data_IF_899308250603
#
_entry.id   IF_899308250603
#
_cell.length_a   1.000
_cell.length_b   1.000
_cell.length_c   1.000
_cell.angle_alpha   90.00
_cell.angle_beta   90.00
_cell.angle_gamma   90.00
#
_symmetry.space_group_name_H-M   'P 1'
#
loop_
_entity.id
_entity.type
_entity.pdbx_description
1 polymer ?
#
# COMPACT_ATOMS: atom_id res chain seq x y z
N UNK A 1 28.74 2.41 23.41
CA UNK A 1 27.47 2.75 22.83
C UNK A 1 27.58 1.69 21.75
N UNK A 2 26.42 0.93 21.63
CA UNK A 2 25.83 -0.47 20.58
C UNK A 2 25.68 0.36 19.40
N UNK A 3 25.96 0.65 18.10
CA UNK A 3 25.41 0.87 17.06
C UNK A 3 24.48 0.17 17.13
N UNK A 4 23.38 0.51 16.60
CA UNK A 4 21.91 0.04 15.88
C UNK A 4 22.21 -0.39 14.87
N UNK A 5 22.59 -1.74 13.90
CA UNK A 5 22.56 -1.88 13.03
C UNK A 5 21.47 -1.95 12.33
N UNK A 6 21.21 -0.94 10.97
CA UNK A 6 20.22 -0.65 10.03
C UNK A 6 19.63 -1.84 9.98
N UNK A 7 17.52 -1.51 10.08
CA UNK A 7 17.19 -2.84 9.75
C UNK A 7 17.65 -3.37 7.91
N UNK A 8 18.36 -2.47 7.01
CA UNK A 8 18.55 -2.51 6.12
C UNK A 8 19.50 -3.54 5.61
N UNK A 9 20.58 -3.46 6.69
CA UNK A 9 21.52 -4.21 6.63
C UNK A 9 21.73 -5.09 6.75
N UNK A 10 21.11 -5.91 8.12
CA UNK A 10 20.45 -7.24 8.60
C UNK A 10 19.82 -8.14 7.46
N UNK A 11 18.57 -7.62 6.79
CA UNK A 11 17.89 -7.82 5.59
C UNK A 11 18.77 -8.59 4.18
N UNK A 12 19.35 -7.35 4.03
CA UNK A 12 20.71 -6.97 3.34
C UNK A 12 21.64 -8.42 3.24
N UNK A 13 22.06 -8.60 4.48
CA UNK A 13 23.09 -9.79 4.86
C UNK A 13 22.01 -11.14 5.00
N UNK A 14 20.59 -11.35 4.88
CA UNK A 14 20.04 -12.01 4.86
C UNK A 14 19.73 -12.75 4.06
N UNK A 15 19.96 -11.87 2.92
CA UNK A 15 19.50 -12.32 1.52
C UNK A 15 20.89 -12.59 0.54
N UNK A 16 21.39 -12.70 1.19
CA UNK A 16 23.12 -13.19 0.63
C UNK A 16 23.16 -14.38 1.57
N UNK A 17 22.97 -14.28 2.21
CA UNK A 17 23.25 -16.06 3.20
C UNK A 17 21.79 -17.09 2.79
N UNK A 18 20.52 -16.70 2.38
CA UNK A 18 19.45 -17.46 1.94
C UNK A 18 20.03 -18.19 0.65
N UNK A 19 21.00 -17.93 -0.36
CA UNK A 19 21.10 -18.09 -1.76
C UNK A 19 22.40 -18.95 -1.56
N UNK A 20 22.98 -19.44 -0.57
CA UNK A 20 23.99 -20.09 -0.02
C UNK A 20 24.02 -21.66 -0.32
N UNK A 21 24.51 -22.75 -1.02
CA UNK A 21 24.63 -23.69 -0.68
C UNK A 21 24.51 -24.17 0.03
N UNK A 22 23.03 -25.06 1.10
CA UNK A 22 23.30 -25.86 1.95
C UNK A 22 22.73 -24.65 3.17
N UNK A 23 22.47 -23.21 2.90
CA UNK A 23 21.65 -22.31 3.78
C UNK A 23 20.41 -23.10 4.56
N UNK A 24 20.16 -23.17 5.52
CA UNK A 24 18.90 -23.50 6.52
C UNK A 24 18.71 -22.47 7.38
N UNK A 25 17.86 -22.02 6.92
CA UNK A 25 16.87 -20.29 7.87
C UNK A 25 15.85 -21.23 8.25
N UNK A 26 15.61 -20.31 9.92
CA UNK A 26 14.44 -20.24 10.36
C UNK A 26 13.21 -19.53 10.49
N UNK A 27 12.43 -20.07 10.89
CA UNK A 27 10.91 -19.41 10.33
C UNK A 27 11.05 -17.73 10.52
N UNK A 28 11.85 -16.93 11.81
CA UNK A 28 11.62 -16.16 12.11
C UNK A 28 13.09 -15.00 10.66
N UNK A 29 13.98 -15.74 10.42
CA UNK A 29 14.35 -15.25 9.57
C UNK A 29 13.94 -15.44 7.81
N UNK A 30 13.13 -16.35 7.54
CA UNK A 30 12.28 -16.24 6.69
C UNK A 30 11.07 -14.96 6.44
N UNK A 31 10.50 -14.68 7.87
CA UNK A 31 9.57 -13.70 8.27
C UNK A 31 10.29 -12.46 7.85
N UNK A 32 11.67 -12.00 8.45
CA UNK A 32 12.10 -11.21 8.15
C UNK A 32 12.90 -10.86 6.52
N UNK A 33 13.09 -11.89 6.14
CA UNK A 33 13.00 -11.53 4.58
C UNK A 33 11.58 -11.11 3.69
N UNK A 34 10.34 -11.87 3.96
CA UNK A 34 9.61 -11.53 3.58
C UNK A 34 9.13 -10.08 3.93
N UNK A 35 9.16 -9.87 5.24
CA UNK A 35 9.08 -8.57 5.40
C UNK A 35 10.07 -7.36 5.12
N UNK A 36 10.96 -7.25 4.79
CA UNK A 36 11.73 -6.65 4.48
C UNK A 36 11.86 -6.79 2.73
N UNK A 37 11.46 -7.66 1.82
CA UNK A 37 11.22 -7.73 0.37
C UNK A 37 9.51 -6.80 0.41
N UNK A 38 8.86 -6.89 1.03
CA UNK A 38 7.20 -5.87 0.90
C UNK A 38 7.82 -4.94 1.73
N UNK A 39 8.60 -4.23 2.25
CA UNK A 39 8.87 -2.76 2.74
C UNK A 39 9.42 -2.53 1.66
N UNK A 40 10.40 -3.06 1.14
CA UNK A 40 11.28 -2.46 -0.15
C UNK A 40 10.31 -2.09 -1.74
N UNK A 41 8.65 -2.78 -1.22
CA UNK A 41 8.11 -2.70 -2.57
C UNK A 41 8.08 -3.93 -3.35
N UNK A 42 8.74 -5.28 -2.96
CA UNK A 42 9.14 -6.21 -3.78
C UNK A 42 8.35 -7.45 -3.96
N UNK A 43 7.27 -7.48 -3.57
CA UNK A 43 6.23 -8.26 -3.68
C UNK A 43 6.05 -9.46 -4.19
N UNK A 44 6.66 -9.45 -5.84
CA UNK A 44 7.00 -10.92 -5.98
C UNK A 44 8.46 -11.39 -5.76
N UNK A 45 9.24 -10.76 -5.04
CA UNK A 45 10.34 -11.43 -4.26
C UNK A 45 9.97 -11.77 -2.74
N UNK A 46 8.92 -11.29 -2.48
CA UNK A 46 7.92 -11.75 -1.13
C UNK A 46 7.49 -13.01 -1.72
N UNK A 47 6.77 -13.45 -2.54
CA UNK A 47 6.15 -14.38 -2.60
C UNK A 47 7.11 -15.29 -3.00
N UNK A 48 8.11 -15.39 -3.51
CA UNK A 48 8.92 -16.49 -4.00
C UNK A 48 9.99 -16.72 -3.12
N UNK A 49 9.66 -16.02 -1.53
CA UNK A 49 10.36 -16.06 -0.28
C UNK A 49 9.71 -16.82 0.32
N UNK A 50 7.95 -16.42 0.45
CA UNK A 50 7.25 -17.29 1.41
C UNK A 50 7.12 -18.47 0.65
N UNK A 51 7.12 -18.97 -0.38
CA UNK A 51 7.01 -20.33 -1.49
C UNK A 51 8.05 -20.73 -0.95
N UNK A 52 9.57 -20.48 -0.76
CA UNK A 52 10.63 -21.40 -0.15
C UNK A 52 10.58 -21.89 1.25
N UNK A 53 10.20 -20.70 2.04
CA UNK A 53 10.09 -21.03 3.45
C UNK A 53 9.34 -21.97 3.37
N UNK A 54 7.81 -21.99 2.92
CA UNK A 54 6.77 -23.73 3.03
C UNK A 54 7.52 -24.45 2.85
N UNK A 55 8.06 -24.62 1.63
CA UNK A 55 8.85 -26.09 1.21
C UNK A 55 10.14 -26.30 1.82
N UNK A 56 11.28 -25.61 2.82
CA UNK A 56 12.16 -25.77 3.55
C UNK A 56 11.69 -25.77 4.74
N UNK A 57 10.38 -25.16 4.73
CA UNK A 57 10.31 -25.18 6.77
C UNK A 57 9.54 -26.97 6.94
N UNK A 58 10.05 -27.49 7.65
CA UNK A 58 9.05 -28.71 7.97
C UNK A 58 8.02 -28.53 8.81
N UNK A 59 6.71 -28.87 8.26
CA UNK A 59 5.42 -28.41 9.08
C UNK A 59 4.84 -26.89 8.58
N UNK A 60 3.53 -26.70 8.75
CA UNK A 60 3.17 -25.66 9.02
C UNK A 60 3.45 -24.33 9.98
N UNK A 61 4.55 -23.26 9.59
CA UNK A 61 4.96 -22.33 10.61
C UNK A 61 3.69 -21.35 10.63
N UNK A 62 3.04 -21.38 11.98
CA UNK A 62 1.81 -20.08 11.93
C UNK A 62 2.51 -18.58 11.60
N UNK A 63 3.63 -18.44 11.42
CA UNK A 63 4.28 -16.97 11.78
C UNK A 63 4.73 -16.32 10.28
N UNK A 64 5.04 -17.30 9.68
CA UNK A 64 5.40 -17.62 7.97
C UNK A 64 3.69 -16.98 7.66
N UNK A 65 2.69 -18.00 7.74
CA UNK A 65 1.74 -17.29 7.27
C UNK A 65 1.23 -16.65 7.65
N UNK A 66 1.25 -15.79 9.29
CA UNK A 66 0.82 -14.56 9.68
C UNK A 66 1.43 -13.37 9.09
N UNK A 67 2.81 -13.23 8.44
CA UNK A 67 3.23 -12.54 7.95
C UNK A 67 2.73 -12.52 6.13
N UNK A 68 2.73 -13.49 5.50
CA UNK A 68 2.11 -13.46 3.89
C UNK A 68 0.41 -13.29 4.13
N UNK A 69 0.00 -13.55 5.24
CA UNK A 69 -1.65 -12.83 5.09
C UNK A 69 -2.04 -11.66 4.66
N UNK A 70 -1.11 -10.42 5.23
CA UNK A 70 -1.31 -8.93 4.46
C UNK A 70 -0.19 -9.03 2.93
N UNK A 71 1.03 -9.99 2.71
CA UNK A 71 1.59 -10.30 1.92
C UNK A 71 0.89 -10.05 0.42
N UNK A 72 -0.10 -11.26 0.52
CA UNK A 72 -0.84 -11.53 -0.44
C UNK A 72 -1.71 -10.24 -1.04
N UNK A 73 -2.23 -9.67 0.34
CA UNK A 73 -2.79 -8.23 -0.40
C UNK A 73 -2.30 -7.07 -1.19
N UNK A 74 -0.76 -7.48 -0.86
CA UNK A 74 -0.30 -6.71 -1.27
C UNK A 74 0.00 -6.49 -2.72
N UNK A 75 0.40 -7.97 -2.70
CA UNK A 75 0.82 -8.87 -3.66
C UNK A 75 -0.36 -8.97 -4.59
N UNK A 76 -1.67 -8.87 -4.71
CA UNK A 76 -2.73 -8.56 -5.42
C UNK A 76 -3.06 -7.25 -5.70
N UNK A 77 -2.77 -6.01 -5.10
CA UNK A 77 -2.48 -4.50 -5.23
C UNK A 77 -4.32 -4.48 -4.37
N UNK A 78 -4.94 -5.03 -3.22
CA UNK A 78 -5.70 -4.94 -2.23
C UNK A 78 -5.11 -4.32 -1.61
N UNK A 79 -5.16 -3.39 -1.50
CA UNK A 79 -4.32 -2.26 -0.43
C UNK A 79 -5.02 -2.02 0.47
N UNK A 80 -6.46 -1.93 1.01
CA UNK A 80 -7.80 -1.82 1.70
C UNK A 80 -7.39 -2.54 2.60
N UNK A 81 -7.39 -3.81 1.94
CA UNK A 81 -7.11 -5.33 2.53
C UNK A 81 -6.12 -5.63 3.28
N UNK A 82 -5.38 -5.48 2.64
CA UNK A 82 -3.95 -5.22 2.86
C UNK A 82 -3.40 -4.27 4.57
N UNK A 83 -3.73 -3.36 4.44
CA UNK A 83 -3.98 -2.34 5.42
C UNK A 83 -4.84 -2.72 6.57
N UNK A 84 -6.16 -3.36 6.53
CA UNK A 84 -6.73 -3.88 7.45
C UNK A 84 -5.53 -5.29 7.93
N UNK A 85 -5.69 -6.23 7.15
CA UNK A 85 -5.02 -7.26 7.91
C UNK A 85 -3.83 -6.68 8.06
N UNK A 86 -2.81 -6.12 7.99
CA UNK A 86 -1.15 -5.68 8.52
C UNK A 86 -1.78 -4.99 9.98
N UNK A 87 -2.92 -4.01 10.22
CA UNK A 87 -3.20 -3.22 11.28
C UNK A 87 -3.70 -4.69 12.14
N UNK A 88 -4.54 -5.82 12.02
CA UNK A 88 -4.72 -6.61 13.03
C UNK A 88 -3.19 -7.89 13.25
N UNK A 89 -2.35 -8.02 12.31
CA UNK A 89 -1.40 -8.38 12.99
C UNK A 89 -0.54 -8.28 13.69
N UNK A 90 -0.53 -9.03 14.77
CA UNK A 90 0.39 -9.23 15.82
C UNK A 90 1.26 -10.58 15.69
N UNK A 91 2.70 -9.99 15.58
CA UNK A 91 3.76 -11.28 15.74
C UNK A 91 4.34 -10.83 17.09
N UNK A 92 4.40 -12.15 17.54
CA UNK A 92 4.91 -12.02 19.33
C UNK A 92 6.60 -11.92 19.02
N UNK A 93 7.48 -11.68 17.83
CA UNK A 93 8.82 -11.78 17.78
C UNK A 93 9.25 -9.95 17.75
N UNK A 94 9.00 -9.45 18.71
CA UNK A 94 9.55 -7.95 18.54
C UNK A 94 9.89 -7.35 17.54
N UNK A 95 11.40 -8.48 17.46
CA UNK A 95 12.29 -7.82 16.21
C UNK A 95 11.39 -7.73 15.17
N UNK A 96 10.41 -8.19 14.61
CA UNK A 96 9.89 -8.05 13.33
C UNK A 96 9.02 -7.28 13.36
N UNK A 97 8.32 -6.17 14.37
CA UNK A 97 7.49 -5.23 14.27
C UNK A 97 7.48 -4.17 13.43
N UNK A 98 9.01 -3.78 13.61
CA UNK A 98 9.29 -2.61 12.87
C UNK A 98 9.04 -2.25 11.76
N UNK A 99 9.44 -3.56 10.90
CA UNK A 99 8.84 -3.96 9.43
C UNK A 99 7.54 -3.35 9.25
N UNK A 100 6.33 -4.60 10.05
CA UNK A 100 5.33 -4.47 9.99
C UNK A 100 4.49 -2.77 10.09
N UNK A 101 5.31 -2.08 10.89
CA UNK A 101 5.01 -0.60 11.13
C UNK A 101 5.29 -0.19 9.91
N UNK A 102 6.21 -0.63 9.42
CA UNK A 102 6.57 0.48 8.15
C UNK A 102 6.04 0.15 7.03
N UNK A 103 6.02 -1.23 6.73
CA UNK A 103 4.52 -1.87 5.77
C UNK A 103 2.68 -1.03 5.58
N UNK A 104 2.61 -0.92 7.21
CA UNK A 104 0.88 -0.16 7.77
C UNK A 104 1.59 1.39 7.04
N UNK A 105 2.76 1.93 7.34
CA UNK A 105 3.03 3.23 7.10
C UNK A 105 2.92 4.16 5.58
N UNK A 106 3.54 3.29 4.57
CA UNK A 106 3.79 2.70 3.95
C UNK A 106 2.55 2.39 2.82
N UNK A 107 1.67 1.86 3.18
CA UNK A 107 -0.01 1.53 3.01
C UNK A 107 -0.42 2.38 3.03
N UNK A 108 -0.62 3.55 4.15
CA UNK A 108 -1.46 4.44 4.60
C UNK A 108 -1.04 5.60 3.44
N UNK A 109 0.65 5.92 3.57
CA UNK A 109 1.44 6.73 2.14
C UNK A 109 0.59 6.59 0.93
N UNK A 110 0.38 5.30 0.58
CA UNK A 110 -0.04 4.86 -0.87
C UNK A 110 -1.29 5.47 -1.04
N UNK A 111 -2.65 5.01 -0.26
CA UNK A 111 -3.77 5.11 -0.25
C UNK A 111 -4.27 6.61 -0.36
N UNK A 112 -3.45 7.58 1.25
CA UNK A 112 -3.54 8.49 0.76
C UNK A 112 -3.05 9.58 -0.39
N UNK A 113 -2.24 9.09 -1.41
CA UNK A 113 -1.69 9.69 -2.83
C UNK A 113 -2.71 9.43 -3.73
N UNK A 114 -3.52 7.97 -3.55
CA UNK A 114 -4.36 7.60 -4.44
C UNK A 114 -5.80 8.66 -3.70
N UNK A 115 -6.11 8.56 -3.17
CA UNK A 115 -7.37 9.52 -2.60
C UNK A 115 -7.31 10.77 -3.36
N UNK A 116 -6.27 11.71 -2.85
CA UNK A 116 -5.90 13.00 -3.72
C UNK A 116 -5.72 13.17 -5.53
N UNK A 117 -5.22 11.79 -5.97
CA UNK A 117 -5.51 11.68 -7.18
C UNK A 117 -7.26 11.25 -7.82
N UNK A 118 -7.79 10.41 -6.97
CA UNK A 118 -9.35 9.67 -7.93
C UNK A 118 -10.37 10.57 -7.44
N UNK A 119 -10.47 11.32 -5.98
CA UNK A 119 -11.70 11.57 -5.66
C UNK A 119 -11.80 13.51 -5.59
N UNK A 120 -12.10 14.18 -6.25
CA UNK A 120 -12.41 15.45 -5.75
C UNK A 120 -13.53 15.77 -5.00
N UNK A 121 -14.00 14.90 -4.17
CA UNK A 121 -14.24 14.76 -2.74
C UNK A 121 -15.18 13.43 -2.48
N UNK A 122 -14.95 13.39 -0.86
CA UNK A 122 -14.83 11.85 -0.45
C UNK A 122 -16.01 12.14 0.87
N UNK A 123 -16.41 11.15 1.21
CA UNK A 123 -17.11 11.15 2.59
C UNK A 123 -16.04 10.78 3.40
N UNK A 124 -16.27 11.50 4.72
CA UNK A 124 -15.97 10.97 6.16
C UNK A 124 -15.73 9.31 6.54
N UNK A 125 -16.82 8.76 6.43
CA UNK A 125 -16.97 7.80 6.31
C UNK A 125 -16.34 6.70 5.44
N UNK A 126 -16.41 7.59 4.40
CA UNK A 126 -15.42 5.77 2.92
C UNK A 126 -13.88 6.67 3.48
N UNK A 127 -13.24 7.76 3.70
CA UNK A 127 -11.93 7.91 3.98
C UNK A 127 -11.68 7.19 5.00
N UNK A 128 -12.45 6.93 6.32
CA UNK A 128 -12.16 6.54 7.35
C UNK A 128 -11.46 4.87 7.14
N UNK A 129 -13.20 4.61 6.14
CA UNK A 129 -13.09 2.66 6.21
C UNK A 129 -11.98 2.49 5.33
N UNK A 130 -11.68 3.91 4.12
CA UNK A 130 -9.91 3.43 3.37
C UNK A 130 -9.11 3.16 4.18
N UNK A 131 -8.89 4.18 5.29
CA UNK A 131 -7.69 4.04 5.86
C UNK A 131 -7.69 2.94 6.66
N UNK A 132 -8.48 2.04 7.27
CA UNK A 132 -9.39 1.36 8.46
C UNK A 132 -8.74 2.51 9.45
N UNK A 133 -9.15 3.33 9.41
CA UNK A 133 -9.34 4.14 11.08
C UNK A 133 -10.40 3.90 11.67
N UNK A 134 -10.02 3.39 13.01
CA UNK A 134 -11.04 3.14 13.98
C UNK A 134 -11.71 4.32 15.17
N UNK A 135 -11.00 5.51 15.08
CA UNK A 135 -11.81 6.58 15.49
C UNK A 135 -11.57 7.79 14.55
N UNK A 136 -12.26 8.69 14.91
CA UNK A 136 -12.42 10.53 14.79
C UNK A 136 -11.07 11.24 14.78
N UNK A 137 -10.74 10.52 15.95
CA UNK A 137 -9.38 11.19 16.57
C UNK A 137 -8.12 11.31 15.52
N UNK A 138 -7.68 9.86 14.88
CA UNK A 138 -6.80 9.46 13.95
C UNK A 138 -7.46 9.97 12.53
N UNK A 139 -8.53 9.94 12.23
CA UNK A 139 -9.25 10.75 10.69
C UNK A 139 -8.89 11.95 11.13
N UNK A 140 -9.39 12.60 11.94
CA UNK A 140 -8.73 14.38 12.26
C UNK A 140 -7.27 14.27 12.23
N UNK A 141 -6.70 14.07 12.52
CA UNK A 141 -5.04 14.37 12.56
C UNK A 141 -4.65 14.06 11.06
N UNK A 142 -5.24 12.82 10.32
CA UNK A 142 -4.58 12.69 9.04
C UNK A 142 -5.26 13.67 8.47
N UNK A 143 -6.53 14.13 8.19
CA UNK A 143 -6.89 15.29 7.55
C UNK A 143 -6.12 16.65 8.03
N UNK A 144 -5.36 17.12 8.99
CA UNK A 144 -5.26 18.33 9.72
C UNK A 144 -3.60 18.16 9.05
N UNK A 145 -2.72 16.86 9.05
CA UNK A 145 -1.77 16.89 8.29
C UNK A 145 -1.42 17.02 7.13
N UNK A 146 -2.61 16.23 6.27
CA UNK A 146 -2.65 16.45 4.71
C UNK A 146 -3.22 17.99 4.39
N UNK A 147 -3.70 19.13 5.39
CA UNK A 147 -4.59 20.29 4.94
C UNK A 147 -5.40 20.06 4.00
N UNK A 148 -6.23 19.15 4.32
CA UNK A 148 -7.59 18.75 3.34
C UNK A 148 -8.88 19.64 4.11
N UNK A 149 -9.46 20.34 3.16
CA UNK A 149 -10.49 20.82 3.08
C UNK A 149 -11.36 19.65 4.07
N UNK A 150 -12.49 19.77 5.02
CA UNK A 150 -13.69 19.25 5.70
C UNK A 150 -14.83 20.51 5.40
N UNK A 151 -16.12 19.83 4.47
CA UNK A 151 -16.89 20.78 4.67
C UNK A 151 -18.40 19.59 4.57
N UNK A 152 -19.11 19.68 5.84
CA UNK A 152 -20.28 18.76 5.53
C UNK A 152 -20.30 17.54 5.78
N UNK A 153 -19.28 16.95 6.40
CA UNK A 153 -18.90 15.58 6.34
C UNK A 153 -18.16 15.29 5.14
N UNK A 154 -17.94 15.93 3.99
CA UNK A 154 -16.92 15.72 2.90
C UNK A 154 -15.68 16.38 3.16
N UNK A 155 -14.79 15.21 2.62
CA UNK A 155 -13.42 16.07 2.41
C UNK A 155 -13.20 16.30 1.25
N UNK A 156 -12.51 17.47 0.40
CA UNK A 156 -11.93 17.67 -0.65
C UNK A 156 -10.06 17.99 -0.94
N UNK A 157 -10.13 16.10 -1.19
CA UNK A 157 -8.43 15.93 -1.34
C UNK A 157 -7.91 16.54 -2.12
N UNK A 158 -6.39 16.91 -1.93
CA UNK A 158 -5.84 17.63 -3.09
C UNK A 158 -4.87 17.25 -2.90
N UNK A 159 -3.48 17.48 -3.77
CA UNK A 159 -2.17 17.68 -3.96
C UNK A 159 -1.24 18.48 -3.33
N UNK A 160 -0.97 19.18 -2.45
CA UNK A 160 -0.94 20.05 -1.91
C UNK A 160 0.48 19.73 -0.98
N UNK A 161 1.85 20.97 -0.56
CA UNK A 161 2.55 20.50 0.60
C UNK A 161 2.21 19.91 1.80
N UNK A 162 1.05 20.36 2.56
CA UNK A 162 0.61 19.36 3.45
C UNK A 162 1.03 17.57 3.51
N UNK A 163 -0.09 17.20 2.23
CA UNK A 163 0.12 16.00 1.62
C UNK A 163 1.43 15.69 1.64
N UNK A 164 2.14 16.04 0.41
CA UNK A 164 3.73 15.69 0.57
C UNK A 164 4.77 15.24 1.92
N UNK A 165 4.19 16.55 2.78
CA UNK A 165 5.11 16.34 3.72
C UNK A 165 4.42 14.99 4.62
N UNK A 166 3.09 14.76 4.76
CA UNK A 166 2.64 13.38 5.59
C UNK A 166 2.86 12.52 4.93
N UNK A 167 3.44 12.50 3.48
CA UNK A 167 3.65 11.47 2.96
C UNK A 167 5.34 10.68 3.18
N UNK A 168 5.67 12.02 3.22
CA UNK A 168 7.28 11.81 3.59
C UNK A 168 7.55 10.97 5.04
N UNK A 169 6.65 11.84 6.03
CA UNK A 169 6.64 11.18 7.27
C UNK A 169 6.62 10.30 7.46
N UNK A 170 5.45 9.17 6.89
CA UNK A 170 5.20 8.46 6.99
C UNK A 170 6.08 6.97 6.50
N UNK A 171 6.91 7.80 5.81
CA UNK A 171 8.07 6.06 5.24
C UNK A 171 9.12 6.42 5.60
N UNK A 172 9.67 6.08 6.33
CA UNK A 172 10.84 5.55 7.10
C UNK A 172 11.60 5.28 5.96
N UNK A 173 13.15 6.46 5.97
CA UNK A 173 13.94 6.03 4.70
C UNK A 173 14.91 5.09 5.06
N UNK A 174 15.32 4.91 6.36
CA UNK A 174 15.95 4.14 7.03
C UNK A 174 15.95 2.38 6.37
N UNK A 175 14.78 2.07 5.72
CA UNK A 175 14.86 1.24 4.68
C UNK A 175 14.48 1.01 3.58
N UNK A 176 15.06 2.54 3.37
CA UNK A 176 15.74 2.74 1.47
C UNK A 176 13.63 3.14 1.04
N UNK A 177 13.99 3.99 -0.45
CA UNK A 177 13.02 4.21 -0.87
C UNK A 177 11.45 3.22 -1.10
N UNK A 178 10.67 3.34 -0.96
CA UNK A 178 9.60 2.24 -1.61
C UNK A 178 9.73 1.97 -3.50
N UNK A 179 10.39 3.38 -3.73
CA UNK A 179 10.81 2.68 -5.30
C UNK A 179 11.87 2.37 -5.79
N UNK A 180 12.01 1.08 -5.40
CA UNK A 180 14.08 0.07 -5.59
C UNK A 180 14.14 -0.02 -6.97
N UNK A 181 12.87 0.39 -8.18
CA UNK A 181 12.93 -0.43 -9.34
C UNK A 181 14.04 0.76 -10.21
N UNK A 182 13.88 2.45 -9.19
CA UNK A 182 14.56 3.25 -10.12
C UNK A 182 15.87 3.39 -9.44
N UNK A 183 17.01 3.18 -10.26
CA UNK A 183 18.58 3.60 -9.68
C UNK A 183 18.65 5.01 -9.32
N UNK A 184 19.28 5.29 -8.64
CA UNK A 184 19.61 6.58 -7.51
C UNK A 184 19.83 7.69 -8.72
N UNK A 185 19.66 7.95 -9.86
CA UNK A 185 19.85 8.79 -10.93
C UNK A 185 18.29 9.25 -11.10
N UNK A 186 16.59 8.51 -10.85
CA UNK A 186 15.78 9.00 -11.25
C UNK A 186 14.96 9.52 -9.81
N UNK A 187 15.30 9.37 -8.44
CA UNK A 187 15.00 10.16 -7.07
C UNK A 187 14.74 11.11 -7.91
N UNK A 188 16.25 12.29 -8.08
CA UNK A 188 16.09 13.49 -8.55
C UNK A 188 15.17 14.51 -9.43
N UNK A 189 15.20 13.28 -10.38
CA UNK A 189 14.11 12.88 -11.70
C UNK A 189 12.76 13.42 -11.08
N UNK A 190 12.24 12.37 -10.23
CA UNK A 190 11.05 12.49 -9.36
C UNK A 190 10.20 13.49 -8.90
N UNK A 191 11.23 14.11 -8.18
CA UNK A 191 11.54 15.59 -7.88
C UNK A 191 11.36 16.69 -8.55
N UNK A 192 12.17 16.60 -9.89
CA UNK A 192 11.81 17.75 -11.06
C UNK A 192 11.32 17.25 -12.16
N UNK A 193 10.53 16.41 -12.47
CA UNK A 193 9.85 16.30 -14.23
C UNK A 193 8.46 14.68 -13.52
N UNK A 194 7.76 15.11 -13.00
CA UNK A 194 6.32 14.85 -12.99
C UNK A 194 6.34 14.90 -14.55
N UNK A 195 6.04 14.36 -15.23
CA UNK A 195 5.59 14.43 -16.84
C UNK A 195 4.27 14.07 -17.00
N UNK A 196 3.39 14.74 -16.58
CA UNK A 196 1.86 14.44 -16.70
C UNK A 196 1.22 13.73 -17.73
N UNK A 197 1.96 14.17 -18.76
CA UNK A 197 1.76 13.32 -20.32
C UNK A 197 1.37 11.74 -20.49
N UNK A 198 2.24 11.20 -19.92
CA UNK A 198 2.16 9.65 -19.80
C UNK A 198 1.29 8.98 -18.75
N UNK A 199 0.57 9.61 -18.07
CA UNK A 199 -0.15 9.35 -17.14
C UNK A 199 -1.86 9.11 -17.23
N UNK A 200 -1.65 9.96 -18.04
CA UNK A 200 -3.12 10.14 -18.62
C UNK A 200 -3.88 9.42 -20.08
N UNK A 201 -2.30 8.64 -21.02
CA UNK A 201 -2.56 7.89 -21.39
C UNK A 201 -2.87 6.14 -20.92
N UNK A 202 -2.65 5.96 -19.35
CA UNK A 202 -2.51 5.03 -19.10
C UNK A 202 -4.53 5.28 -18.46
N UNK A 203 -4.70 6.37 -17.71
CA UNK A 203 -5.78 6.13 -17.40
C UNK A 203 -7.05 5.89 -18.51
N UNK A 204 -6.89 6.72 -19.66
CA UNK A 204 -7.73 6.79 -20.56
C UNK A 204 -8.10 5.27 -21.18
N UNK A 205 -7.44 4.05 -20.69
CA UNK A 205 -7.39 3.06 -21.31
C UNK A 205 -8.57 2.23 -20.55
N UNK A 206 -8.75 2.49 -19.00
CA UNK A 206 -9.25 2.20 -18.06
C UNK A 206 -10.82 2.33 -18.06
N UNK A 207 -11.29 3.55 -18.82
CA UNK A 207 -12.82 4.34 -18.12
C UNK A 207 -13.37 3.73 -19.49
N UNK A 208 -12.92 2.28 -20.29
CA UNK A 208 -13.86 1.75 -21.13
C UNK A 208 -15.10 0.64 -20.68
N UNK A 209 -15.84 0.78 -19.36
CA UNK A 209 -16.89 -0.48 -18.76
C UNK A 209 -17.95 0.28 -18.30
N UNK A 210 -18.15 1.32 -17.94
CA UNK A 210 -19.94 1.74 -17.23
C UNK A 210 -20.50 2.68 -18.46
N UNK A 211 -20.05 2.17 -19.52
CA UNK A 211 -21.50 3.13 -20.60
C UNK A 211 -22.16 2.34 -21.32
N UNK A 212 -22.51 1.41 -20.69
CA UNK A 212 -23.81 0.43 -21.75
C UNK A 212 -24.43 -0.52 -20.68
N UNK A 213 -25.15 -0.01 -19.69
CA UNK A 213 -26.88 -0.69 -18.95
C UNK A 213 -27.15 0.33 -18.47
N UNK A 214 -28.22 1.21 -19.65
CA UNK A 214 -29.38 1.85 -19.55
C UNK A 214 -30.37 1.75 -20.91
N UNK A 215 -30.79 0.53 -21.18
CA UNK A 215 -31.97 0.93 -22.53
C UNK A 215 -32.95 0.30 -21.11
N UNK A 216 -33.93 1.05 -20.57
CA UNK A 216 -35.43 0.26 -19.85
C UNK A 216 -36.11 0.71 -21.18
N UNK A 217 -37.24 0.22 -22.17
CA UNK A 217 -37.81 0.42 -22.95
C UNK A 217 -39.17 0.79 -22.48
N UNK A 218 -39.68 1.96 -23.20
CA UNK A 218 -40.75 3.24 -22.74
C UNK A 218 -41.92 2.26 -23.97
N UNK A 219 -42.44 1.45 -24.18
CA UNK A 219 -43.65 1.49 -25.16
C UNK A 219 -45.09 1.42 -24.31
N UNK A 220 -45.78 2.41 -24.51
CA UNK A 220 -47.18 3.25 -24.36
C UNK A 220 -47.47 3.94 -25.14
N UNK A 221 -47.79 3.87 -26.04
CA UNK A 221 -48.45 4.55 -27.46
C UNK A 221 -49.91 4.63 -26.82
N UNK A 222 -50.67 5.65 -26.91
CA UNK A 222 -52.11 5.75 -27.77
C UNK A 222 -52.77 7.10 -27.00
N UNK A 223 -52.40 8.13 -27.88
CA UNK A 223 -53.39 9.31 -27.73
C UNK A 223 -53.32 10.59 -28.24
N UNK A 224 -53.83 10.44 -30.03
CA UNK A 224 -54.51 11.94 -29.82
C UNK A 224 -55.42 11.89 -31.37
N UNK A 225 -56.12 12.86 -31.04
CA UNK A 225 -57.31 12.79 -31.99
C UNK A 225 -57.67 13.86 -33.26
N UNK A 226 -58.53 13.39 -33.93
CA UNK A 226 -59.05 14.06 -34.96
C UNK A 226 -58.34 14.31 -36.16
N UNK A 227 -59.32 13.36 -37.06
CA UNK A 227 -60.67 13.95 -38.22
C UNK A 227 -61.06 13.27 -38.94
#
# INVERSE_FOLDING_TARGET
>A
MRQERMPNDQFNKLCMEELKIGAKFTPNQYAELILGHLVQNKPIQAKFCYTRAVERIEGSSELIKQVWAFGQHIYTKRLVEALGACKNTHLDDQSLQHYVIEIRNRLVAKLLELIARTYTSLSLKKFSEVLCLADDRGTSELLIRCMWPVENNWIKPVQNAGLYKTLSDLCNLKYGPADSDTSEADYNKILGQINLENLAAIVKSSVFFDAMETTNPISGAGGNTNN
#
